data_IF_384131034144
#
_entry.id   IF_384131034144
#
_cell.length_a   1.000
_cell.length_b   1.000
_cell.length_c   1.000
_cell.angle_alpha   90.00
_cell.angle_beta   90.00
_cell.angle_gamma   90.00
#
_symmetry.space_group_name_H-M   'P 1'
#
loop_
_entity.id
_entity.type
_entity.pdbx_description
1 polymer ?
#
# COMPACT_ATOMS: atom_id res chain seq x y z
N UNK A 1 29.40 -14.52 -23.97
CA UNK A 1 28.55 -13.95 -24.74
C UNK A 1 27.21 -15.09 -24.72
N UNK A 2 26.83 -16.35 -24.72
CA UNK A 2 25.72 -17.17 -24.33
C UNK A 2 25.42 -16.49 -22.53
N UNK A 3 26.22 -16.93 -21.54
CA UNK A 3 25.72 -16.34 -20.29
C UNK A 3 24.97 -14.74 -20.39
N UNK A 4 25.54 -14.17 -20.67
CA UNK A 4 25.31 -12.56 -21.00
C UNK A 4 24.13 -12.51 -21.67
N UNK A 5 23.71 -13.44 -22.86
CA UNK A 5 22.65 -12.97 -23.63
C UNK A 5 20.94 -13.64 -22.39
N UNK A 6 21.83 -15.04 -22.01
CA UNK A 6 20.40 -15.90 -20.87
C UNK A 6 20.17 -14.66 -19.66
N UNK A 7 20.86 -13.92 -19.39
CA UNK A 7 21.44 -12.72 -18.01
C UNK A 7 20.22 -11.59 -19.09
N UNK A 8 20.41 -11.23 -20.11
CA UNK A 8 19.57 -10.19 -20.64
C UNK A 8 18.20 -10.89 -20.85
N UNK A 9 17.29 -11.70 -21.23
CA UNK A 9 16.51 -12.66 -21.32
C UNK A 9 15.91 -12.54 -19.95
N UNK A 10 16.51 -13.23 -18.79
CA UNK A 10 16.02 -13.11 -17.91
C UNK A 10 15.48 -12.00 -17.32
N UNK A 11 16.35 -11.43 -17.01
CA UNK A 11 16.07 -9.75 -16.78
C UNK A 11 14.48 -9.07 -17.61
N UNK A 12 15.07 -9.08 -18.90
CA UNK A 12 13.41 -8.43 -19.61
C UNK A 12 12.25 -9.20 -19.48
N UNK A 13 12.38 -11.08 -18.96
CA UNK A 13 11.15 -11.66 -18.64
C UNK A 13 10.51 -11.36 -17.15
N UNK A 14 11.88 -10.89 -16.49
CA UNK A 14 11.34 -10.70 -15.08
C UNK A 14 10.46 -9.14 -14.92
N UNK A 15 11.17 -8.38 -15.59
CA UNK A 15 10.63 -6.71 -15.78
C UNK A 15 9.43 -6.57 -16.22
N UNK A 16 9.22 -7.56 -17.46
CA UNK A 16 7.87 -7.77 -18.30
C UNK A 16 6.96 -8.94 -17.17
N UNK A 17 7.42 -9.54 -16.87
CA UNK A 17 6.16 -10.19 -15.96
C UNK A 17 5.93 -9.53 -14.79
N UNK A 18 6.66 -8.71 -13.87
CA UNK A 18 6.47 -7.94 -12.66
C UNK A 18 5.48 -7.15 -13.38
N UNK A 19 5.57 -6.31 -14.24
CA UNK A 19 4.78 -5.17 -14.40
C UNK A 19 3.64 -5.37 -15.51
N UNK A 20 4.02 -6.13 -16.60
CA UNK A 20 2.64 -6.67 -16.94
C UNK A 20 2.12 -7.96 -16.96
N UNK A 21 3.06 -8.77 -16.95
CA UNK A 21 2.78 -10.18 -17.40
C UNK A 21 1.79 -10.82 -16.10
N UNK A 22 2.22 -10.27 -14.60
CA UNK A 22 1.34 -10.82 -13.51
C UNK A 22 -0.22 -10.32 -13.50
N UNK A 23 -0.27 -9.38 -13.88
CA UNK A 23 -1.50 -8.45 -14.17
C UNK A 23 -2.02 -9.38 -15.63
N UNK A 24 -1.93 -9.75 -16.50
CA UNK A 24 -2.21 -10.64 -17.34
C UNK A 24 -2.74 -12.08 -16.86
N UNK A 25 -1.75 -12.70 -16.79
CA UNK A 25 -1.62 -13.92 -15.87
C UNK A 25 -2.79 -13.84 -14.75
N UNK A 26 -3.19 -12.92 -14.00
CA UNK A 26 -3.95 -13.24 -12.78
C UNK A 26 -5.68 -12.77 -13.38
N UNK A 27 -5.47 -12.20 -14.55
CA UNK A 27 -6.62 -11.64 -15.36
C UNK A 27 -7.25 -13.10 -15.89
N UNK A 28 -6.36 -13.66 -16.70
CA UNK A 28 -6.43 -14.86 -17.08
C UNK A 28 -7.00 -15.89 -16.50
N UNK A 29 -6.27 -16.34 -15.37
CA UNK A 29 -6.56 -16.77 -13.98
C UNK A 29 -8.21 -16.57 -13.62
N UNK A 30 -8.35 -15.48 -13.33
CA UNK A 30 -9.56 -15.49 -12.79
C UNK A 30 -10.84 -15.21 -13.85
N UNK A 31 -10.56 -15.09 -15.03
CA UNK A 31 -11.41 -15.40 -16.32
C UNK A 31 -12.10 -16.90 -15.93
N UNK A 32 -11.04 -17.30 -16.44
CA UNK A 32 -10.84 -18.98 -16.01
C UNK A 32 -11.42 -19.56 -14.79
N UNK A 33 -11.09 -19.08 -13.72
CA UNK A 33 -12.42 -19.49 -12.62
C UNK A 33 -13.75 -18.84 -12.75
N UNK A 34 -13.88 -17.71 -13.15
CA UNK A 34 -15.40 -17.12 -12.80
C UNK A 34 -16.31 -18.75 -14.31
N UNK A 35 -15.70 -18.37 -15.54
CA UNK A 35 -16.11 -19.64 -16.55
C UNK A 35 -16.19 -21.07 -15.51
N UNK A 36 -15.47 -21.68 -14.79
CA UNK A 36 -16.07 -22.87 -14.78
C UNK A 36 -16.67 -23.05 -12.87
N UNK A 37 -16.88 -21.72 -12.32
CA UNK A 37 -16.88 -21.20 -11.03
C UNK A 37 -18.44 -20.61 -11.37
N UNK A 38 -19.75 -21.23 -11.23
CA UNK A 38 -21.30 -19.92 -11.57
C UNK A 38 -20.87 -18.78 -10.40
N UNK A 39 -21.17 -17.32 -10.71
CA UNK A 39 -20.65 -16.29 -9.80
C UNK A 39 -21.22 -16.69 -8.72
N UNK A 40 -20.72 -16.38 -7.97
CA UNK A 40 -20.39 -16.04 -6.58
C UNK A 40 -21.48 -15.26 -6.24
N UNK A 41 -22.59 -15.68 -5.47
CA UNK A 41 -23.34 -14.90 -5.18
C UNK A 41 -23.15 -13.72 -4.51
N UNK A 42 -23.42 -12.40 -4.69
CA UNK A 42 -22.91 -11.06 -4.11
C UNK A 42 -23.40 -11.85 -2.96
N UNK A 43 -22.55 -11.79 -1.76
CA UNK A 43 -23.54 -11.80 -0.31
C UNK A 43 -24.01 -10.35 0.10
N UNK A 44 -25.47 -11.09 0.62
CA UNK A 44 -26.75 -9.78 0.66
C UNK A 44 -25.97 -8.92 1.12
N UNK A 45 -26.50 -7.69 1.20
CA UNK A 45 -26.10 -6.86 2.45
C UNK A 45 -26.67 -7.37 3.93
N UNK A 46 -25.91 -6.85 4.77
CA UNK A 46 -26.33 -7.53 6.20
C UNK A 46 -27.71 -6.44 6.65
N UNK A 47 -28.45 -6.72 7.48
CA UNK A 47 -29.60 -5.92 8.37
C UNK A 47 -28.34 -5.60 9.25
N UNK A 48 -29.41 -3.97 9.49
CA UNK A 48 -28.85 -3.52 10.90
C UNK A 48 -28.58 -4.39 11.72
N UNK A 49 -29.20 -5.67 12.57
CA UNK A 49 -29.53 -6.14 13.35
C UNK A 49 -28.15 -7.28 12.97
N UNK A 50 -27.82 -7.77 11.75
CA UNK A 50 -26.90 -8.77 11.68
C UNK A 50 -25.29 -8.04 11.48
N UNK A 51 -25.15 -6.78 11.65
CA UNK A 51 -24.08 -5.88 11.27
C UNK A 51 -23.47 -6.13 12.91
N UNK A 52 -22.12 -6.49 12.78
CA UNK A 52 -21.34 -6.68 13.93
C UNK A 52 -20.58 -5.35 14.26
N UNK A 53 -20.33 -5.34 15.70
CA UNK A 53 -19.69 -4.27 16.77
C UNK A 53 -18.20 -4.15 16.10
N UNK A 54 -18.18 -2.52 15.68
CA UNK A 54 -16.70 -2.03 15.54
C UNK A 54 -16.63 -0.79 15.56
N UNK A 55 -14.99 -0.51 15.80
CA UNK A 55 -14.45 0.60 16.68
C UNK A 55 -13.54 0.81 15.16
N UNK A 56 -13.67 2.28 15.01
CA UNK A 56 -12.85 2.99 13.63
C UNK A 56 -11.80 3.58 14.90
N UNK A 57 -10.63 3.23 14.46
CA UNK A 57 -9.38 3.73 15.38
C UNK A 57 -9.03 4.39 14.55
N UNK A 58 -8.22 5.53 15.24
CA UNK A 58 -7.62 7.01 14.22
C UNK A 58 -6.26 7.07 15.18
N UNK A 59 -4.83 6.98 14.60
CA UNK A 59 -4.09 7.30 15.45
C UNK A 59 -3.69 8.81 15.01
N UNK A 60 -3.10 9.70 15.64
CA UNK A 60 -2.98 11.12 15.73
C UNK A 60 -1.56 11.54 16.58
N UNK A 61 -0.98 12.41 15.43
CA UNK A 61 0.62 13.11 16.64
C UNK A 61 0.77 14.11 15.38
N UNK A 62 0.09 15.24 16.31
CA UNK A 62 -0.14 16.66 15.45
C UNK A 62 -1.20 16.62 14.88
N UNK A 63 -1.95 16.73 14.61
CA UNK A 63 -3.14 16.45 13.62
C UNK A 63 -4.47 17.78 14.14
N UNK A 64 -3.87 18.66 14.92
CA UNK A 64 -5.05 19.88 14.98
C UNK A 64 -5.88 20.36 13.94
N UNK A 65 -4.76 20.25 12.76
CA UNK A 65 -5.92 21.03 11.42
C UNK A 65 -6.56 20.16 10.90
N UNK A 66 -6.73 18.58 11.65
CA UNK A 66 -7.70 17.70 10.66
C UNK A 66 -8.85 17.39 11.61
N UNK A 67 -8.93 17.47 12.95
CA UNK A 67 -9.68 16.71 13.84
C UNK A 67 -10.97 17.11 13.10
N UNK A 68 -11.51 18.85 13.25
CA UNK A 68 -12.74 18.99 13.07
C UNK A 68 -13.71 18.45 11.21
N UNK A 69 -12.31 18.29 10.53
CA UNK A 69 -12.74 17.90 9.32
C UNK A 69 -13.11 15.78 9.74
N UNK A 70 -12.52 15.37 10.26
CA UNK A 70 -12.31 14.34 10.45
C UNK A 70 -13.36 13.79 11.39
N UNK A 71 -13.99 14.29 12.33
CA UNK A 71 -14.58 14.35 13.32
C UNK A 71 -16.17 14.04 12.35
N UNK A 72 -16.40 15.73 11.55
CA UNK A 72 -17.09 15.40 10.73
C UNK A 72 -17.51 14.06 9.62
N UNK A 73 -16.26 13.92 9.18
CA UNK A 73 -16.59 12.61 8.00
C UNK A 73 -16.50 11.62 8.66
N UNK A 74 -16.28 11.13 10.67
CA UNK A 74 -16.59 10.04 10.84
C UNK A 74 -18.47 9.95 11.85
N UNK A 75 -18.71 11.05 11.91
CA UNK A 75 -20.66 11.50 12.49
C UNK A 75 -21.10 11.35 10.54
N UNK A 76 -20.58 11.58 9.58
CA UNK A 76 -21.25 11.23 8.57
C UNK A 76 -21.23 9.97 8.02
N UNK A 77 -20.57 8.43 8.53
CA UNK A 77 -20.42 7.53 8.10
C UNK A 77 -21.60 6.48 9.01
N UNK A 78 -22.21 5.56 7.87
CA UNK A 78 -23.43 4.88 7.73
C UNK A 78 -23.15 3.79 8.77
N UNK A 79 -23.40 3.68 9.84
CA UNK A 79 -23.46 2.57 10.54
C UNK A 79 -24.15 2.43 11.91
N UNK A 80 -25.41 1.49 12.54
CA UNK A 80 -25.92 1.84 13.82
C UNK A 80 -25.08 2.13 14.99
N UNK A 81 -25.77 3.79 15.88
CA UNK A 81 -24.72 4.17 16.71
C UNK A 81 -24.14 3.23 17.69
N UNK A 82 -25.40 2.46 17.95
CA UNK A 82 -25.24 1.48 19.16
C UNK A 82 -24.18 0.56 18.84
N UNK A 83 -23.56 0.09 17.80
CA UNK A 83 -22.77 -0.85 17.34
C UNK A 83 -21.40 -0.31 16.91
N UNK A 84 -21.50 1.09 16.99
CA UNK A 84 -20.37 1.96 16.25
C UNK A 84 -19.57 2.51 17.64
N UNK A 85 -18.04 2.73 17.28
CA UNK A 85 -17.37 3.59 18.09
C UNK A 85 -15.88 3.75 17.24
N UNK A 86 -15.94 5.51 18.26
CA UNK A 86 -14.90 5.77 17.65
C UNK A 86 -13.60 6.26 18.80
N UNK A 87 -12.51 6.01 18.36
CA UNK A 87 -10.75 6.04 19.34
C UNK A 87 -10.13 6.56 18.47
N UNK A 88 -9.69 7.39 19.04
CA UNK A 88 -8.50 8.48 18.63
C UNK A 88 -7.63 8.00 19.46
N UNK A 89 -6.79 7.14 19.21
CA UNK A 89 -5.20 7.20 20.11
C UNK A 89 -3.82 8.63 19.54
N UNK A 90 -3.91 8.79 20.64
CA UNK A 90 -2.98 10.42 20.32
C UNK A 90 -1.34 9.85 20.87
N UNK A 91 -0.61 9.97 20.64
CA UNK A 91 1.16 9.45 20.56
C UNK A 91 1.90 10.84 21.32
N UNK A 92 1.95 11.27 22.01
CA UNK A 92 2.73 12.77 22.32
C UNK A 92 2.15 13.77 21.90
N UNK A 93 1.45 14.06 21.07
CA UNK A 93 0.88 15.41 20.55
C UNK A 93 0.67 16.50 21.70
N UNK A 94 1.84 17.14 21.12
CA UNK A 94 2.42 18.62 21.63
C UNK A 94 1.37 19.70 20.89
N UNK A 95 0.40 19.77 20.33
CA UNK A 95 -0.11 21.20 19.63
C UNK A 95 -1.71 20.39 20.33
N UNK A 96 -2.73 21.21 19.85
CA UNK A 96 -4.00 21.55 20.24
C UNK A 96 -4.79 20.29 20.35
N UNK A 97 -4.24 19.06 19.59
CA UNK A 97 -5.29 17.42 18.93
C UNK A 97 -5.91 17.23 20.13
N UNK A 98 -5.17 16.95 21.54
CA UNK A 98 -5.77 16.17 22.63
C UNK A 98 -6.86 17.73 23.01
N UNK A 99 -7.10 18.36 23.11
CA UNK A 99 -7.91 19.68 23.85
C UNK A 99 -8.70 19.47 22.85
N UNK A 100 -8.61 19.66 21.46
CA UNK A 100 -9.93 19.43 20.30
C UNK A 100 -10.63 18.51 20.42
N UNK A 101 -10.02 17.28 20.74
CA UNK A 101 -10.79 16.19 20.89
C UNK A 101 -11.91 15.88 22.21
N UNK A 102 -11.47 16.54 23.31
CA UNK A 102 -12.48 16.49 24.44
C UNK A 102 -13.50 17.28 24.06
N UNK A 103 -13.73 17.87 23.04
CA UNK A 103 -15.08 18.63 22.69
C UNK A 103 -15.91 17.60 22.06
N UNK A 104 -15.33 16.29 22.10
CA UNK A 104 -16.46 15.15 21.26
C UNK A 104 -15.94 14.34 22.17
N UNK A 105 -17.54 13.94 22.95
CA UNK A 105 -18.07 13.26 24.16
C UNK A 105 -18.13 12.08 23.72
N UNK A 106 -18.73 11.49 22.52
CA UNK A 106 -18.61 10.47 21.76
C UNK A 106 -17.83 9.31 21.43
N UNK A 107 -16.39 9.95 21.63
CA UNK A 107 -14.84 9.34 21.11
C UNK A 107 -14.57 9.08 22.40
N UNK A 108 -13.45 7.87 22.54
CA UNK A 108 -12.57 7.01 23.09
C UNK A 108 -11.67 7.72 23.00
N UNK A 109 -11.07 8.54 23.82
CA UNK A 109 -9.86 9.06 23.99
C UNK A 109 -8.90 8.27 24.54
N UNK A 110 -7.69 7.54 23.66
CA UNK A 110 -6.46 6.45 24.30
C UNK A 110 -5.25 7.56 23.80
N UNK A 111 -5.19 8.04 25.90
CA UNK A 111 -3.47 9.40 25.15
C UNK A 111 -2.44 8.68 26.05
N UNK A 112 -1.21 8.74 24.93
CA UNK A 112 -0.04 8.66 25.77
C UNK A 112 1.21 9.72 25.81
N UNK A 113 1.47 10.28 27.13
CA UNK A 113 2.22 11.46 27.19
C UNK A 113 3.46 11.56 26.51
N UNK A 114 3.83 10.14 26.16
CA UNK A 114 5.36 9.99 24.84
C UNK A 114 5.12 9.74 23.39
N UNK A 115 5.77 10.22 22.93
CA UNK A 115 5.91 10.01 21.77
C UNK A 115 6.60 8.51 21.45
N UNK A 116 5.92 7.16 20.83
CA UNK A 116 6.67 6.17 20.83
C UNK A 116 6.50 5.32 19.37
N UNK A 117 5.88 6.32 18.62
CA UNK A 117 5.30 6.03 17.00
C UNK A 117 4.29 5.09 17.14
N UNK A 118 3.62 5.27 15.66
CA UNK A 118 2.39 5.01 14.83
C UNK A 118 2.01 3.20 15.60
N UNK A 119 3.15 2.53 15.45
CA UNK A 119 3.13 1.00 15.88
C UNK A 119 3.20 0.90 17.36
N UNK A 120 3.69 1.52 18.47
CA UNK A 120 3.51 1.52 19.69
C UNK A 120 1.71 2.37 20.35
N UNK A 121 1.55 2.89 19.54
CA UNK A 121 0.27 3.63 19.55
C UNK A 121 -1.10 3.00 19.05
N UNK A 122 -0.62 1.96 17.71
CA UNK A 122 -1.55 1.17 17.51
C UNK A 122 -1.90 0.20 18.16
N UNK A 123 -0.63 -0.84 19.13
CA UNK A 123 -1.01 -1.85 20.47
C UNK A 123 -1.61 -1.13 21.41
N UNK A 124 -1.20 0.40 21.74
CA UNK A 124 -1.72 0.70 23.02
C UNK A 124 -3.29 1.18 22.93
N UNK A 125 -3.68 1.37 21.68
CA UNK A 125 -5.08 1.25 21.01
C UNK A 125 -6.17 -0.22 21.27
N UNK A 126 -5.53 -1.51 21.00
CA UNK A 126 -5.38 -2.48 20.35
C UNK A 126 -5.75 -2.82 21.68
N UNK A 127 -5.60 -2.62 23.25
CA UNK A 127 -5.40 -3.29 24.27
C UNK A 127 -6.97 -1.96 24.85
N UNK A 128 -7.51 -1.49 24.41
CA UNK A 128 -9.09 -0.98 24.77
C UNK A 128 -9.48 -1.35 24.23
N UNK A 129 -9.77 -2.20 22.90
CA UNK A 129 -10.91 -1.92 22.16
C UNK A 129 -12.17 -3.42 23.22
N UNK A 130 -13.12 -3.05 22.75
CA UNK A 130 -14.23 -4.05 23.23
C UNK A 130 -14.98 -4.49 22.17
N UNK A 131 -15.30 -4.00 20.77
CA UNK A 131 -15.60 -4.81 19.69
C UNK A 131 -15.09 -5.67 18.86
N UNK A 132 -16.12 -6.57 18.23
CA UNK A 132 -15.58 -7.47 17.33
C UNK A 132 -14.33 -6.97 15.86
N UNK A 133 -14.37 -6.17 15.78
CA UNK A 133 -13.32 -6.03 14.65
C UNK A 133 -12.96 -4.35 14.73
N UNK A 134 -12.27 -3.94 14.59
CA UNK A 134 -11.30 -2.87 14.42
C UNK A 134 -11.38 -2.10 12.59
N UNK A 135 -11.37 -1.08 12.66
CA UNK A 135 -10.88 -0.35 11.57
C UNK A 135 -10.17 0.56 11.73
N UNK A 136 -8.76 0.28 10.86
CA UNK A 136 -7.65 1.02 11.22
C UNK A 136 -8.28 2.71 10.18
N UNK A 137 -7.65 4.09 10.53
CA UNK A 137 -7.67 4.85 9.52
C UNK A 137 -6.64 6.30 9.50
N UNK A 138 -6.02 6.66 9.07
CA UNK A 138 -4.98 7.63 9.61
C UNK A 138 -6.00 9.29 9.62
N UNK A 139 -5.77 10.02 10.53
CA UNK A 139 -5.93 11.16 11.13
C UNK A 139 -6.55 12.09 9.41
N UNK A 140 -5.80 12.27 8.50
CA UNK A 140 -5.68 12.73 7.54
C UNK A 140 -6.45 12.57 6.32
N UNK A 141 -7.59 11.39 6.64
CA UNK A 141 -7.97 10.66 5.28
C UNK A 141 -9.12 10.55 5.76
N UNK A 142 -10.01 10.65 4.42
CA UNK A 142 -11.73 10.78 4.97
C UNK A 142 -12.08 9.32 3.86
N UNK A 143 -13.00 8.87 4.76
CA UNK A 143 -13.30 7.59 4.58
C UNK A 143 -14.96 7.79 3.91
N UNK A 144 -15.49 6.92 2.81
CA UNK A 144 -17.08 6.92 2.17
C UNK A 144 -18.14 6.73 3.16
N UNK A 145 -19.03 7.15 3.15
CA UNK A 145 -20.19 7.22 4.10
C UNK A 145 -20.64 5.07 4.46
N UNK A 146 -20.76 4.78 3.33
CA UNK A 146 -20.69 3.21 3.50
C UNK A 146 -19.59 2.48 3.46
N UNK A 147 -18.25 2.70 3.71
CA UNK A 147 -17.31 2.07 3.71
C UNK A 147 -17.52 0.91 4.98
N UNK A 148 -17.97 1.33 5.85
CA UNK A 148 -18.32 0.18 7.20
C UNK A 148 -19.00 -0.72 7.20
N UNK A 149 -20.28 -0.74 6.04
CA UNK A 149 -21.21 -1.72 5.52
C UNK A 149 -20.63 -2.06 4.71
N UNK A 150 -19.61 -2.06 4.08
CA UNK A 150 -18.97 -2.93 2.99
C UNK A 150 -17.99 -3.36 3.80
N UNK A 151 -17.33 -3.33 4.82
CA UNK A 151 -16.55 -3.82 5.58
C UNK A 151 -16.94 -4.84 6.29
N UNK A 152 -18.24 -4.59 6.83
CA UNK A 152 -18.91 -5.69 8.09
C UNK A 152 -19.45 -7.10 6.82
N UNK A 153 -19.87 -6.47 5.80
CA UNK A 153 -20.65 -7.47 4.64
C UNK A 153 -19.06 -8.64 4.17
N UNK A 154 -18.36 -7.91 4.10
CA UNK A 154 -17.05 -8.85 4.19
C UNK A 154 -16.72 -9.71 5.00
N UNK A 155 -16.64 -9.20 6.20
CA UNK A 155 -16.15 -10.15 7.44
C UNK A 155 -17.70 -11.51 7.30
N UNK A 156 -18.67 -11.29 7.16
CA UNK A 156 -19.38 -12.53 7.17
C UNK A 156 -19.02 -13.64 6.69
N UNK A 157 -17.87 -13.69 5.89
CA UNK A 157 -16.98 -14.62 5.21
C UNK A 157 -16.24 -14.93 6.52
N UNK A 158 -15.77 -16.11 7.07
CA UNK A 158 -15.26 -16.85 8.27
C UNK A 158 -13.92 -16.97 7.87
N UNK A 159 -13.63 -17.12 6.49
CA UNK A 159 -12.09 -17.03 6.22
C UNK A 159 -11.56 -15.84 5.97
N UNK A 160 -12.12 -14.36 6.01
CA UNK A 160 -11.71 -13.05 5.69
C UNK A 160 -11.44 -12.74 7.36
N UNK A 161 -10.11 -12.78 7.78
CA UNK A 161 -9.51 -11.73 8.76
C UNK A 161 -9.51 -10.43 9.30
N UNK A 162 -8.98 -10.38 7.50
CA UNK A 162 -8.84 -8.79 7.27
C UNK A 162 -9.47 -8.24 6.17
N UNK A 163 -9.95 -7.01 6.15
CA UNK A 163 -10.72 -5.94 4.94
C UNK A 163 -9.72 -5.01 4.50
N UNK A 164 -8.84 -5.12 3.33
CA UNK A 164 -8.09 -3.84 2.82
C UNK A 164 -9.34 -3.06 2.01
N UNK A 165 -9.48 -1.60 2.35
CA UNK A 165 -10.05 -0.71 1.26
C UNK A 165 -9.34 0.18 0.58
N UNK A 166 -9.82 0.68 -0.32
CA UNK A 166 -9.38 1.33 -1.80
C UNK A 166 -8.65 2.84 -1.17
N UNK A 167 -7.35 2.93 -1.11
CA UNK A 167 -6.94 4.47 -1.45
C UNK A 167 -7.38 5.23 -2.46
N UNK A 168 -7.62 6.02 -2.30
CA UNK A 168 -7.87 7.19 -3.24
C UNK A 168 -7.17 8.48 -3.21
N UNK A 169 -6.47 8.99 -4.35
CA UNK A 169 -5.60 10.24 -4.29
C UNK A 169 -6.64 11.13 -4.39
N UNK A 170 -6.72 12.54 -4.08
CA UNK A 170 -7.28 13.29 -4.87
C UNK A 170 -6.40 14.54 -4.60
N UNK A 171 -6.47 15.42 -5.86
CA UNK A 171 -5.50 16.75 -6.31
C UNK A 171 -6.37 17.63 -5.34
N UNK A 172 -5.90 19.06 -4.55
CA UNK A 172 -6.61 19.72 -4.17
C UNK A 172 -6.64 20.63 -5.47
N UNK A 173 -5.98 20.80 -6.52
CA UNK A 173 -5.88 21.57 -7.60
C UNK A 173 -6.12 20.91 -8.67
N UNK A 174 -7.15 21.47 -9.67
CA UNK A 174 -7.13 20.49 -10.81
C UNK A 174 -5.22 20.73 -11.99
N UNK A 175 -4.83 19.22 -12.01
CA UNK A 175 -3.67 19.50 -12.50
C UNK A 175 -2.23 19.42 -12.14
N UNK A 176 -2.52 19.35 -10.64
CA UNK A 176 -1.13 18.89 -10.00
C UNK A 176 -0.78 17.13 -10.26
N UNK A 177 0.28 17.45 -10.87
CA UNK A 177 0.85 16.44 -12.15
C UNK A 177 1.70 15.11 -10.62
N UNK A 178 1.63 15.13 -9.62
CA UNK A 178 2.65 14.40 -8.63
C UNK A 178 1.46 13.58 -7.93
N UNK A 179 0.11 14.53 -7.81
CA UNK A 179 -0.86 13.40 -7.59
C UNK A 179 -1.78 13.06 -8.62
N UNK A 180 -1.84 12.99 -10.35
CA UNK A 180 -2.02 12.25 -11.05
C UNK A 180 -1.18 10.89 -11.31
N UNK A 181 0.08 10.89 -11.11
CA UNK A 181 1.28 10.39 -11.47
C UNK A 181 0.95 8.88 -10.05
N UNK A 182 0.71 9.51 -8.83
CA UNK A 182 0.41 8.61 -7.70
C UNK A 182 -1.57 7.93 -8.16
N UNK A 183 -1.98 8.88 -8.48
CA UNK A 183 -3.46 8.02 -8.34
C UNK A 183 -3.58 6.96 -9.65
N UNK A 184 -2.24 7.37 -10.97
CA UNK A 184 -2.53 6.04 -12.25
C UNK A 184 -1.70 4.84 -11.55
N UNK A 185 -0.27 5.29 -10.38
CA UNK A 185 -0.25 4.14 -9.78
C UNK A 185 -0.98 3.26 -9.02
N UNK A 186 -1.85 4.03 -8.09
CA UNK A 186 -2.92 3.25 -7.12
C UNK A 186 -3.91 2.85 -7.58
N UNK A 187 -4.20 3.32 -9.44
CA UNK A 187 -5.80 2.91 -9.86
C UNK A 187 -4.77 1.35 -10.67
N UNK A 188 -3.56 0.88 -10.61
CA UNK A 188 -3.04 -0.05 -11.44
C UNK A 188 -2.81 -1.12 -9.95
N UNK A 189 -2.44 -0.66 -8.45
CA UNK A 189 -2.11 -1.20 -7.53
C UNK A 189 -3.19 -1.76 -7.15
N UNK A 190 -4.36 -1.25 -7.60
CA UNK A 190 -5.87 -1.41 -6.56
C UNK A 190 -6.61 -2.62 -7.51
N UNK A 191 -6.29 -2.31 -8.68
CA UNK A 191 -6.58 -3.41 -10.03
C UNK A 191 -6.03 -4.75 -9.51
N UNK A 192 -4.83 -5.12 -8.93
CA UNK A 192 -3.90 -5.71 -9.04
C UNK A 192 -4.56 -6.66 -7.50
N UNK A 193 -5.15 -5.92 -6.35
CA UNK A 193 -5.58 -6.19 -5.09
C UNK A 193 -6.72 -6.59 -5.46
N UNK A 194 -7.51 -6.63 -6.15
CA UNK A 194 -8.60 -6.93 -6.58
C UNK A 194 -8.74 -8.21 -6.61
N UNK A 195 -7.75 -8.00 -8.03
CA UNK A 195 -7.54 -9.76 -8.66
C UNK A 195 -6.89 -10.49 -7.65
N UNK A 196 -6.14 -10.36 -6.54
CA UNK A 196 -5.25 -11.12 -6.03
C UNK A 196 -6.21 -11.29 -4.90
N UNK A 197 -7.18 -10.40 -4.53
CA UNK A 197 -8.28 -11.04 -3.43
C UNK A 197 -9.19 -12.04 -4.01
N UNK A 198 -9.64 -11.69 -5.43
CA UNK A 198 -10.85 -12.47 -5.78
C UNK A 198 -9.89 -14.00 -6.16
N UNK A 199 -8.88 -14.13 -6.21
CA UNK A 199 -7.91 -15.36 -6.56
C UNK A 199 -8.01 -16.29 -5.23
N UNK A 200 -7.53 -15.30 -4.40
CA UNK A 200 -7.19 -15.78 -2.90
C UNK A 200 -6.89 -14.73 -1.88
N UNK A 201 -6.01 -14.06 -1.78
CA UNK A 201 -6.01 -13.02 -0.78
C UNK A 201 -5.10 -12.24 -0.97
N UNK A 202 -5.59 -10.43 -1.20
CA UNK A 202 -4.72 -9.21 -1.34
C UNK A 202 -3.18 -9.46 -0.90
N UNK A 203 -2.11 -9.27 -1.25
CA UNK A 203 -1.40 -9.09 -0.68
C UNK A 203 -1.12 -7.69 -0.18
N UNK A 204 -1.78 -7.42 1.23
CA UNK A 204 -1.53 -6.49 2.36
C UNK A 204 -2.39 -5.31 2.19
N UNK A 205 -2.87 -4.88 3.57
CA UNK A 205 -3.46 -3.58 3.26
C UNK A 205 -2.60 -2.13 3.07
N UNK A 206 -3.12 -1.46 2.85
CA UNK A 206 -2.87 0.21 3.27
C UNK A 206 -3.51 0.93 4.22
N UNK A 207 -2.64 1.58 5.63
CA UNK A 207 -3.19 2.56 6.51
C UNK A 207 -3.97 3.31 6.23
N UNK A 208 -4.48 3.63 5.16
CA UNK A 208 -5.47 4.72 5.16
C UNK A 208 -6.61 3.90 5.47
N UNK A 209 -7.33 2.89 5.22
CA UNK A 209 -8.37 2.11 5.50
C UNK A 209 -8.26 0.75 5.38
N UNK A 210 -8.04 -0.21 6.41
CA UNK A 210 -8.38 -1.52 6.71
C UNK A 210 -8.72 -1.65 7.67
N UNK A 211 -9.52 -3.20 7.82
CA UNK A 211 -10.37 -3.38 9.03
C UNK A 211 -9.56 -4.90 9.45
N UNK A 212 -9.69 -5.67 10.76
CA UNK A 212 -9.03 -6.64 10.70
C UNK A 212 -10.38 -7.31 12.13
N UNK A 213 -9.91 -8.52 12.55
CA UNK A 213 -10.57 -9.46 13.63
C UNK A 213 -8.97 -8.71 14.59
N UNK A 214 -9.64 -8.80 15.44
CA UNK A 214 -8.16 -8.04 16.48
C UNK A 214 -7.54 -9.20 17.38
N UNK A 215 -8.35 -10.52 17.13
CA UNK A 215 -7.61 -11.70 17.99
C UNK A 215 -6.59 -11.92 16.98
N UNK A 216 -6.37 -11.93 16.03
CA UNK A 216 -5.05 -12.12 14.66
C UNK A 216 -4.21 -11.01 14.53
N UNK A 217 -4.45 -9.87 15.42
CA UNK A 217 -3.24 -8.81 15.54
C UNK A 217 -2.51 -9.46 16.18
N UNK A 218 -1.00 -9.62 15.82
CA UNK A 218 0.07 -10.35 15.98
C UNK A 218 0.67 -8.61 16.29
N UNK A 219 1.94 -9.40 17.68
CA UNK A 219 3.30 -7.96 17.89
C UNK A 219 3.94 -7.51 16.64
N UNK A 220 3.41 -6.89 16.06
CA UNK A 220 4.33 -6.30 14.87
C UNK A 220 5.58 -5.31 15.88
N UNK A 221 7.04 -5.52 15.15
CA UNK A 221 7.85 -5.03 15.70
C UNK A 221 7.81 -3.66 15.58
N UNK A 222 8.48 -3.12 17.30
CA UNK A 222 8.36 -1.36 17.23
C UNK A 222 9.38 -1.02 15.85
N UNK A 223 10.35 -1.39 15.18
CA UNK A 223 10.89 -0.46 14.04
C UNK A 223 10.20 -0.77 13.08
N UNK A 224 8.89 -1.56 12.76
CA UNK A 224 8.46 -1.79 11.50
C UNK A 224 8.06 -0.24 11.02
N UNK A 225 8.20 -0.24 9.69
CA UNK A 225 8.09 0.97 9.27
C UNK A 225 6.71 1.04 8.11
N UNK A 226 6.14 -0.80 7.78
CA UNK A 226 4.99 -0.94 6.99
C UNK A 226 4.18 -1.31 8.23
N UNK A 227 3.75 -0.83 9.15
CA UNK A 227 2.63 -1.69 10.31
C UNK A 227 1.57 -2.21 9.56
N UNK A 228 0.46 -1.57 8.82
CA UNK A 228 -0.47 -2.11 8.18
C UNK A 228 -0.40 -2.98 7.13
N UNK A 229 0.97 -2.95 6.31
CA UNK A 229 1.14 -4.20 5.99
C UNK A 229 1.84 -5.26 6.64
N UNK A 230 2.35 -5.56 7.82
CA UNK A 230 2.81 -6.57 8.40
C UNK A 230 1.97 -7.17 9.27
N UNK A 231 0.60 -6.16 9.92
CA UNK A 231 -0.01 -6.96 10.54
C UNK A 231 -1.42 -7.50 9.66
N UNK A 232 -1.28 -6.74 8.29
CA UNK A 232 -2.49 -7.74 7.56
C UNK A 232 -2.35 -8.88 6.71
N UNK A 233 -0.30 -8.91 7.02
CA UNK A 233 0.14 -10.30 6.34
C UNK A 233 -0.09 -11.47 7.70
N UNK A 234 0.34 -10.64 8.64
CA UNK A 234 0.49 -11.65 9.61
C UNK A 234 -1.41 -12.56 9.57
N UNK A 235 -2.69 -11.86 9.27
CA UNK A 235 -3.52 -12.44 8.84
C UNK A 235 -3.37 -13.60 7.78
N UNK A 236 -2.44 -13.82 6.89
CA UNK A 236 -2.61 -14.47 6.11
C UNK A 236 -1.35 -15.72 5.88
N UNK A 237 -0.88 -15.01 7.00
CA UNK A 237 0.41 -16.41 8.27
C UNK A 237 -1.16 -17.17 8.81
N UNK A 238 -1.56 -16.79 9.26
CA UNK A 238 -2.35 -17.43 10.36
C UNK A 238 -3.87 -18.21 9.33
N UNK A 239 -3.68 -18.27 8.40
CA UNK A 239 -4.35 -19.26 7.67
C UNK A 239 -5.78 -18.92 7.00
N UNK A 240 -5.75 -17.14 7.41
CA UNK A 240 -7.00 -16.26 6.69
C UNK A 240 -6.88 -15.47 5.22
N UNK A 241 -7.39 -14.83 5.13
CA UNK A 241 -7.43 -13.84 3.58
C UNK A 241 -7.31 -12.65 4.52
N UNK A 242 -7.00 -11.54 3.29
CA UNK A 242 -7.33 -10.47 2.71
C UNK A 242 -8.20 -9.91 1.74
N UNK A 243 -9.20 -9.61 1.93
CA UNK A 243 -10.18 -9.15 1.13
C UNK A 243 -10.23 -7.90 0.85
N UNK A 244 -10.11 -7.69 -0.62
CA UNK A 244 -10.17 -5.86 -0.98
C UNK A 244 -11.19 -5.66 -1.66
N UNK A 245 -12.17 -4.45 -1.21
CA UNK A 245 -13.21 -3.43 -1.83
C UNK A 245 -12.53 -2.12 -2.42
N UNK A 246 -13.54 -1.97 -3.54
CA UNK A 246 -13.11 -0.72 -3.88
C UNK A 246 -14.19 0.28 -3.51
N UNK A 247 -15.59 -0.31 -2.79
CA UNK A 247 -16.71 0.08 -1.94
C UNK A 247 -16.19 0.93 -0.96
N UNK A 248 -15.49 0.38 0.21
CA UNK A 248 -14.97 1.06 1.05
C UNK A 248 -13.88 1.64 0.50
N UNK A 249 -13.84 3.00 0.90
CA UNK A 249 -12.55 3.94 0.25
C UNK A 249 -12.23 4.78 0.93
N UNK A 250 -10.62 5.45 1.16
CA UNK A 250 -10.00 6.29 1.77
C UNK A 250 -9.85 7.35 0.72
N UNK A 251 -10.22 8.56 1.33
CA UNK A 251 -9.66 10.10 0.13
C UNK A 251 -8.49 10.75 1.18
N UNK A 252 -6.96 10.76 0.41
CA UNK A 252 -6.51 11.35 0.81
C UNK A 252 -5.79 12.14 -0.04
N UNK A 253 -5.24 13.31 0.03
CA UNK A 253 -4.37 14.57 -0.72
C UNK A 253 -3.14 13.89 -0.69
N UNK A 254 -2.74 14.10 -2.07
CA UNK A 254 -1.43 13.74 -2.71
C UNK A 254 -0.32 14.17 -1.85
N UNK A 255 1.10 13.62 -2.15
CA UNK A 255 2.41 14.33 -1.57
C UNK A 255 2.37 16.12 -1.85
N UNK A 256 2.93 16.74 -0.90
CA UNK A 256 3.03 18.11 -1.50
C UNK A 256 3.59 18.95 -2.54
N UNK A 257 4.97 18.01 -2.71
CA UNK A 257 5.93 18.14 -3.65
C UNK A 257 6.76 16.75 -3.41
N UNK A 258 7.78 17.05 -4.74
CA UNK A 258 7.96 15.65 -5.34
C UNK A 258 9.13 15.44 -4.30
N UNK A 259 9.73 16.15 -3.38
CA UNK A 259 10.67 15.91 -2.28
C UNK A 259 10.05 14.91 -1.46
N UNK A 260 8.99 15.48 -0.61
CA UNK A 260 7.80 15.03 0.46
C UNK A 260 7.38 13.45 -0.23
N UNK A 261 6.83 13.38 -1.53
CA UNK A 261 6.88 12.33 -2.45
C UNK A 261 7.81 10.99 -1.90
N UNK A 262 9.40 11.59 -1.83
CA UNK A 262 10.81 10.77 -2.51
C UNK A 262 10.78 10.08 -0.63
N UNK A 263 10.86 10.94 0.24
CA UNK A 263 10.58 10.62 1.51
C UNK A 263 9.87 9.35 2.10
N UNK A 264 8.27 9.50 1.48
CA UNK A 264 7.11 8.59 1.55
C UNK A 264 7.95 7.10 0.73
N UNK A 265 7.96 7.55 -0.14
CA UNK A 265 8.59 6.24 -1.33
C UNK A 265 9.99 5.37 -0.33
N UNK A 266 10.61 5.98 -0.22
CA UNK A 266 12.04 5.62 0.55
C UNK A 266 11.36 5.10 1.22
N UNK A 267 10.50 5.39 2.60
CA UNK A 267 10.12 4.70 3.92
C UNK A 267 9.92 3.26 3.27
N UNK A 268 8.49 3.64 2.53
CA UNK A 268 7.53 2.13 1.70
C UNK A 268 8.97 1.36 1.46
N UNK A 269 10.14 1.63 0.21
CA UNK A 269 10.82 0.66 0.19
C UNK A 269 11.48 0.28 1.09
N UNK A 270 11.72 0.80 2.51
CA UNK A 270 12.86 0.15 3.10
C UNK A 270 11.72 -0.90 3.81
N UNK A 271 10.96 -0.32 4.22
CA UNK A 271 9.70 -1.04 4.64
C UNK A 271 9.29 -2.32 4.13
N UNK A 272 9.05 -2.20 3.00
CA UNK A 272 8.85 -3.61 2.21
C UNK A 272 10.29 -4.56 2.29
N UNK A 273 11.59 -4.04 2.25
CA UNK A 273 12.62 -4.64 2.53
C UNK A 273 12.41 -5.35 3.86
N UNK A 274 12.56 -4.67 4.66
CA UNK A 274 11.46 -4.89 6.01
C UNK A 274 11.34 -6.14 5.81
N UNK A 275 9.98 -5.86 5.58
CA UNK A 275 8.88 -6.85 6.04
C UNK A 275 9.23 -7.99 5.11
N UNK A 276 9.72 -8.12 3.85
CA UNK A 276 9.75 -9.18 2.93
C UNK A 276 10.65 -10.03 4.09
N UNK A 277 12.20 -9.84 4.79
CA UNK A 277 13.15 -10.48 5.69
C UNK A 277 11.91 -10.87 6.91
N UNK A 278 11.14 -10.22 7.47
CA UNK A 278 10.10 -11.17 8.48
C UNK A 278 8.79 -11.74 7.99
N UNK A 279 8.86 -11.61 7.03
CA UNK A 279 7.90 -12.97 6.44
C UNK A 279 8.19 -13.71 5.34
N UNK A 280 10.03 -14.22 5.58
CA UNK A 280 10.23 -15.04 5.07
C UNK A 280 9.85 -16.40 4.46
N UNK A 281 9.42 -16.68 5.73
CA UNK A 281 8.04 -18.08 5.70
C UNK A 281 7.17 -18.06 4.53
N UNK A 282 6.69 -17.22 4.04
CA UNK A 282 6.03 -17.29 2.66
C UNK A 282 6.68 -17.31 1.42
N UNK A 283 7.70 -17.36 2.03
CA UNK A 283 8.64 -17.98 0.76
C UNK A 283 8.20 -19.29 0.29
N UNK A 284 7.89 -19.94 1.47
CA UNK A 284 8.26 -21.11 0.93
C UNK A 284 6.63 -21.96 0.09
N UNK A 285 7.21 -22.12 -0.94
CA UNK A 285 5.71 -22.59 -1.85
C UNK A 285 4.94 -24.15 -1.35
N UNK A 286 6.20 -25.19 -0.90
CA UNK A 286 5.23 -26.07 0.15
C UNK A 286 4.57 -26.28 0.70
N UNK A 287 4.54 -24.86 1.61
CA UNK A 287 3.62 -24.16 3.03
C UNK A 287 2.45 -24.12 2.26
N UNK A 288 2.62 -22.50 1.62
CA UNK A 288 0.89 -22.17 1.02
C UNK A 288 1.29 -21.80 -0.26
N UNK A 289 1.30 -22.71 -1.60
CA UNK A 289 2.12 -22.55 -2.67
C UNK A 289 0.85 -21.36 -3.58
N UNK A 290 -0.06 -21.11 -3.15
CA UNK A 290 -0.74 -19.64 -4.04
C UNK A 290 -0.67 -18.60 -3.14
N UNK A 291 -0.39 -18.51 -2.02
CA UNK A 291 0.11 -17.09 -1.14
C UNK A 291 1.54 -17.13 -1.46
N UNK A 292 2.63 -18.34 -2.01
CA UNK A 292 3.78 -17.85 -2.17
C UNK A 292 3.49 -17.27 -3.45
N UNK A 293 2.85 -17.69 -4.61
CA UNK A 293 2.64 -17.17 -5.66
C UNK A 293 2.40 -16.03 -5.79
N UNK A 294 1.34 -15.48 -5.30
CA UNK A 294 0.71 -14.04 -5.29
C UNK A 294 1.85 -13.09 -4.39
N UNK A 295 2.47 -13.53 -3.52
CA UNK A 295 3.38 -12.60 -2.61
C UNK A 295 4.64 -12.27 -3.23
N UNK A 296 5.41 -13.55 -3.69
CA UNK A 296 6.19 -13.30 -4.65
C UNK A 296 6.30 -12.31 -5.79
N UNK A 297 4.81 -12.70 -6.80
CA UNK A 297 4.65 -12.20 -7.88
C UNK A 297 4.30 -10.36 -7.54
N UNK A 298 3.55 -10.26 -6.80
CA UNK A 298 3.30 -8.65 -6.09
C UNK A 298 3.66 -8.28 -5.43
N UNK A 299 5.24 -8.86 -4.94
CA UNK A 299 5.56 -7.81 -3.94
C UNK A 299 6.93 -8.45 -3.81
N UNK A 300 7.70 -9.35 -3.87
CA UNK A 300 8.82 -9.55 -3.73
C UNK A 300 9.50 -8.79 -4.99
N UNK A 301 8.93 -9.12 -6.26
CA UNK A 301 9.53 -9.51 -7.43
C UNK A 301 9.56 -7.64 -7.56
N UNK A 302 8.47 -6.83 -7.24
CA UNK A 302 8.29 -5.43 -7.81
C UNK A 302 9.64 -4.59 -6.85
N UNK A 303 9.41 -5.12 -5.68
CA UNK A 303 10.18 -4.03 -4.07
C UNK A 303 11.39 -4.84 -4.55
N UNK A 304 12.24 -5.74 -4.94
CA UNK A 304 13.74 -6.42 -5.11
C UNK A 304 14.05 -6.45 -6.05
N UNK A 305 13.21 -7.62 -6.81
CA UNK A 305 14.31 -7.82 -7.85
C UNK A 305 13.95 -7.01 -9.11
N UNK A 306 13.19 -6.88 -9.02
CA UNK A 306 12.71 -6.08 -10.96
C UNK A 306 13.79 -4.45 -11.15
N UNK A 307 13.74 -3.82 -9.74
CA UNK A 307 14.56 -2.96 -9.61
C UNK A 307 16.04 -3.09 -9.77
N UNK A 308 16.47 -4.12 -9.72
CA UNK A 308 17.78 -4.93 -10.04
C UNK A 308 18.09 -5.14 -10.98
N UNK A 309 16.88 -5.88 -11.76
CA UNK A 309 16.87 -6.62 -13.52
C UNK A 309 16.96 -5.35 -14.23
N UNK A 310 16.50 -4.21 -13.57
CA UNK A 310 16.75 -3.01 -14.59
C UNK A 310 17.55 -2.77 -14.76
N UNK A 311 18.55 -2.32 -13.55
CA UNK A 311 19.83 -2.06 -13.82
C UNK A 311 20.65 -3.02 -14.64
N UNK A 312 20.44 -3.98 -14.03
CA UNK A 312 21.32 -5.11 -14.80
C UNK A 312 20.95 -5.41 -16.05
N UNK A 313 19.94 -5.37 -16.89
CA UNK A 313 19.47 -5.26 -17.91
C UNK A 313 19.95 -4.33 -18.76
N UNK A 314 20.73 -2.98 -18.15
CA UNK A 314 21.15 -2.15 -19.26
C UNK A 314 22.50 -2.08 -19.31
N UNK A 315 22.95 -2.86 -17.87
CA UNK A 315 24.80 -3.33 -18.14
C UNK A 315 25.22 -4.09 -18.79
N UNK A 316 23.71 -5.56 -18.86
CA UNK A 316 24.42 -7.04 -20.16
C UNK A 316 23.57 -6.19 -21.04
N UNK A 317 23.18 -5.28 -21.21
CA UNK A 317 22.83 -4.99 -23.09
C UNK A 317 24.09 -4.26 -23.63
N UNK A 318 24.19 -3.42 -22.66
CA UNK A 318 25.69 -2.56 -22.94
C UNK A 318 26.91 -3.22 -23.68
N UNK A 319 27.48 -4.34 -22.68
CA UNK A 319 28.42 -5.35 -22.72
C UNK A 319 28.41 -6.20 -23.80
N UNK A 320 27.01 -6.71 -23.84
CA UNK A 320 26.55 -7.27 -25.23
C UNK A 320 26.93 -6.47 -26.68
N UNK A 321 26.25 -5.38 -26.83
CA UNK A 321 26.64 -4.35 -27.70
C UNK A 321 28.38 -3.91 -28.11
N UNK A 322 29.14 -4.32 -27.51
CA UNK A 322 30.05 -3.86 -27.16
C UNK A 322 30.97 -4.99 -27.43
N UNK A 323 30.71 -6.19 -26.78
CA UNK A 323 31.40 -7.82 -27.37
C UNK A 323 30.85 -7.65 -28.66
N UNK A 324 30.42 -6.73 -29.40
CA UNK A 324 29.38 -6.96 -31.07
C UNK A 324 28.66 -8.60 -31.46
N UNK A 325 27.53 -8.37 -30.26
CA UNK A 325 26.55 -9.42 -30.25
C UNK A 325 25.34 -8.81 -31.59
N UNK A 326 24.38 -9.29 -31.81
CA UNK A 326 23.32 -9.30 -32.53
C UNK A 326 22.86 -7.95 -32.82
N UNK A 327 22.45 -7.58 -33.87
CA UNK A 327 21.62 -6.14 -34.56
C UNK A 327 20.45 -5.71 -33.54
N UNK A 328 19.93 -6.50 -32.77
CA UNK A 328 19.05 -6.90 -31.85
C UNK A 328 19.23 -6.35 -30.70
N UNK A 329 20.33 -6.55 -30.41
CA UNK A 329 20.89 -6.27 -28.62
C UNK A 329 21.32 -4.34 -28.87
N UNK A 330 21.42 -4.12 -30.36
CA UNK A 330 21.71 -2.32 -30.47
C UNK A 330 20.49 -1.74 -30.49
N UNK A 331 19.48 -2.25 -31.41
CA UNK A 331 18.18 -1.67 -30.85
C UNK A 331 17.61 -1.75 -29.48
N UNK A 332 17.81 -2.86 -29.14
CA UNK A 332 17.05 -3.02 -27.28
C UNK A 332 17.97 -2.01 -26.72
N UNK A 333 19.25 -1.61 -26.90
CA UNK A 333 19.99 -0.91 -25.90
C UNK A 333 19.81 0.92 -26.56
N UNK A 334 19.04 1.10 -27.73
CA UNK A 334 18.71 2.72 -27.95
C UNK A 334 17.59 2.62 -27.73
N UNK A 335 16.49 1.75 -27.32
CA UNK A 335 15.11 1.85 -27.18
C UNK A 335 15.27 2.27 -25.54
N UNK A 336 16.28 1.30 -24.76
CA UNK A 336 16.66 1.74 -23.20
C UNK A 336 17.03 3.31 -23.16
N UNK A 337 18.28 3.75 -23.78
CA UNK A 337 18.61 4.88 -23.68
C UNK A 337 17.78 5.97 -24.13
N UNK A 338 16.38 6.08 -25.00
CA UNK A 338 15.48 6.67 -25.36
C UNK A 338 14.16 7.05 -24.02
N UNK A 339 14.34 5.58 -23.19
CA UNK A 339 13.17 5.84 -22.18
C UNK A 339 14.15 6.25 -21.41
N UNK A 340 15.43 6.04 -20.73
CA UNK A 340 15.61 6.92 -19.57
C UNK A 340 16.12 8.63 -20.23
N UNK A 341 16.44 8.57 -21.47
CA UNK A 341 16.33 9.82 -22.30
C UNK A 341 14.92 10.62 -21.73
N UNK A 342 13.74 9.70 -21.88
CA UNK A 342 12.63 10.79 -21.67
C UNK A 342 12.15 10.54 -20.10
N UNK A 343 12.94 9.94 -19.22
CA UNK A 343 12.55 10.07 -17.89
C UNK A 343 13.25 11.17 -17.66
N UNK A 344 14.32 11.45 -17.96
CA UNK A 344 15.05 12.42 -17.63
C UNK A 344 14.85 14.02 -18.29
N UNK A 345 13.69 13.91 -19.61
CA UNK A 345 13.28 15.18 -20.12
C UNK A 345 12.20 15.05 -19.01
N UNK A 346 10.85 14.10 -18.80
CA UNK A 346 10.00 14.14 -17.50
C UNK A 346 10.24 15.15 -16.35
N UNK A 347 11.57 14.66 -15.68
CA UNK A 347 12.10 15.43 -14.55
C UNK A 347 12.40 16.49 -15.19
N UNK A 348 13.10 16.71 -16.09
CA UNK A 348 13.30 18.42 -16.64
C UNK A 348 12.05 19.08 -16.46
N UNK A 349 10.60 18.65 -17.69
CA UNK A 349 9.70 19.08 -17.55
C UNK A 349 9.28 19.55 -16.69
N UNK A 350 8.96 18.64 -15.79
CA UNK A 350 8.53 18.78 -14.12
C UNK A 350 9.14 19.81 -13.09
N UNK A 351 11.03 20.12 -13.59
CA UNK A 351 11.21 21.04 -12.76
C UNK A 351 11.23 22.55 -12.83
N UNK A 352 10.41 22.21 -14.85
CA UNK A 352 10.00 23.89 -15.65
C UNK A 352 8.66 23.86 -15.23
N UNK A 353 8.23 23.34 -14.40
CA UNK A 353 6.46 23.49 -14.47
C UNK A 353 5.93 23.18 -15.62
N UNK A 354 6.11 22.64 -16.56
CA UNK A 354 5.58 22.32 -17.60
C UNK A 354 4.95 21.09 -17.58
N UNK A 355 3.82 20.84 -18.20
CA UNK A 355 2.86 19.90 -17.97
C UNK A 355 3.00 18.49 -19.39
N UNK A 356 3.61 17.48 -18.91
CA UNK A 356 3.67 16.55 -20.33
C UNK A 356 3.00 15.25 -19.45
N UNK A 357 2.56 14.18 -19.63
CA UNK A 357 1.77 13.44 -19.03
C UNK A 357 2.96 12.05 -19.56
N UNK A 358 3.12 12.32 -20.80
CA UNK A 358 3.37 10.87 -21.24
C UNK A 358 5.25 10.60 -20.36
N UNK A 359 5.87 12.01 -20.92
CA UNK A 359 7.08 12.29 -20.17
C UNK A 359 7.10 12.04 -18.65
N UNK A 360 6.27 12.51 -18.12
CA UNK A 360 6.20 12.55 -16.27
C UNK A 360 6.02 11.05 -15.60
N UNK A 361 4.73 10.44 -16.62
CA UNK A 361 4.38 9.09 -16.28
C UNK A 361 5.91 7.99 -16.73
N UNK A 362 6.80 8.40 -17.46
CA UNK A 362 7.85 7.65 -17.79
C UNK A 362 9.11 7.67 -16.60
N UNK A 363 9.05 9.25 -16.55
CA UNK A 363 10.00 9.83 -15.48
C UNK A 363 9.32 8.75 -13.70
N UNK A 364 8.02 8.99 -13.53
CA UNK A 364 7.59 8.65 -12.29
C UNK A 364 8.08 7.10 -11.92
N UNK A 365 7.81 6.05 -13.00
CA UNK A 365 8.43 4.57 -13.23
C UNK A 365 9.87 4.47 -12.59
N UNK A 366 10.75 5.57 -13.08
CA UNK A 366 12.01 5.50 -13.14
C UNK A 366 12.27 6.23 -11.92
N UNK A 367 11.44 6.72 -11.33
CA UNK A 367 11.26 7.67 -9.61
C UNK A 367 11.25 6.46 -8.82
N UNK A 368 10.52 5.99 -8.85
CA UNK A 368 9.82 4.29 -8.12
C UNK A 368 11.04 3.62 -7.83
N UNK A 369 11.37 3.17 -9.07
CA UNK A 369 12.47 1.85 -8.97
C UNK A 369 13.95 2.85 -8.53
N UNK A 370 14.16 3.61 -8.55
CA UNK A 370 15.08 4.42 -7.86
C UNK A 370 15.30 4.53 -6.65
N UNK A 371 13.85 4.78 -5.92
CA UNK A 371 13.66 4.94 -4.72
C UNK A 371 14.03 3.89 -3.97
N UNK A 372 13.72 2.71 -4.32
CA UNK A 372 13.92 1.37 -3.53
C UNK A 372 15.95 1.25 -3.44
N UNK A 373 15.97 1.24 -4.46
CA UNK A 373 17.76 2.06 -3.62
C UNK A 373 18.38 2.99 -2.59
N UNK A 374 17.47 3.85 -2.42
CA UNK A 374 17.35 4.74 -1.19
C UNK A 374 16.96 4.28 0.00
N UNK A 375 15.81 3.15 0.05
CA UNK A 375 15.42 2.24 0.86
C UNK A 375 16.61 1.61 1.60
N UNK A 376 16.75 0.93 0.67
CA UNK A 376 18.43 -0.41 0.56
C UNK A 376 18.97 0.59 1.70
N UNK A 377 19.46 1.70 0.82
CA UNK A 377 20.62 2.57 1.68
C UNK A 377 20.03 2.92 3.21
N UNK A 378 18.80 3.54 3.18
CA UNK A 378 18.83 3.88 4.43
C UNK A 378 18.31 3.52 5.44
N UNK A 379 18.20 1.80 5.32
CA UNK A 379 17.97 0.99 6.36
C UNK A 379 19.77 0.25 6.73
N UNK A 380 20.29 0.23 5.92
CA UNK A 380 21.80 0.18 6.04
C UNK A 380 22.68 1.13 7.13
N UNK A 381 21.94 2.50 6.61
CA UNK A 381 22.65 3.46 7.71
C UNK A 381 22.19 4.29 8.67
N UNK A 382 21.19 4.37 8.86
CA UNK A 382 19.95 5.13 9.80
C UNK A 382 19.16 4.05 11.03
N UNK A 383 19.85 2.70 10.80
CA UNK A 383 19.01 1.71 11.88
C UNK A 383 17.86 1.15 11.95
N UNK A 384 17.00 0.96 13.10
CA UNK A 384 16.05 0.31 13.22
C UNK A 384 15.25 1.30 13.75
N UNK A 385 14.85 2.89 13.41
CA UNK A 385 13.94 3.64 14.42
C UNK A 385 12.93 3.54 13.54
N UNK A 386 11.67 2.86 14.53
CA UNK A 386 10.39 3.05 14.23
C UNK A 386 9.50 4.64 14.16
N UNK A 387 10.49 5.43 14.22
CA UNK A 387 9.69 7.02 14.62
C UNK A 387 10.68 7.66 12.77
N UNK A 388 9.68 7.91 12.42
CA UNK A 388 9.73 8.34 10.79
C UNK A 388 8.82 9.54 10.90
N UNK A 389 10.22 10.72 10.39
CA UNK A 389 9.77 12.12 9.93
C UNK A 389 7.97 12.54 9.08
N UNK A 390 7.15 12.94 9.54
CA UNK A 390 6.00 13.04 8.64
C UNK A 390 6.09 13.73 7.33
N UNK A 391 5.84 12.50 6.14
CA UNK A 391 6.00 14.04 4.90
C UNK A 391 4.66 15.02 5.07
N UNK A 392 4.91 16.27 4.48
CA UNK A 392 3.98 16.74 4.13
C UNK A 392 2.97 16.85 3.18
N UNK A 393 1.49 17.37 3.31
CA UNK A 393 0.42 16.70 2.09
C UNK A 393 0.31 18.33 1.99
N UNK A 394 0.12 18.32 0.77
CA UNK A 394 -0.70 19.48 -0.68
C UNK A 394 -2.02 20.17 0.41
#
# INVERSE_FOLDING_TARGET
MITLKILFWACLLIVFYTYLGYGILLYTIIRLKRFFTRNPREAAKPSDDELPTMTLMICAYNEEDVVAEKMKNTRALDYPKDKFRTMWVTDGSNDHTNELLTAYPEVDIVYSPERKGKTAALKHGLQSLKTRYVTFTDANTMINPGALREIARLFMDPAVGCVAGEKRVAAKTVGEMAAEGEGLYWRYESTLKKWDSELFSAMGAAGELYAMDPTLCRDVPDDALLDDFMMSMYVVQAGKRIAYTSDAYAMEYGSANLFEESKRKRRIAAGGLQSIWWLRSMLNPFRQPLVTFQYVSHRVLRWIITPLALVLLLVVNMALVLMGAERFYLITLVLQLLFYAMAFGGWLSYRRGRRNKLLYTVYYFVFMNLNVFRGMYYLRTHGRNGAWEKAKRS
#
